data_IF_372411521421
#
_entry.id   IF_372411521421
#
_cell.length_a   1.000
_cell.length_b   1.000
_cell.length_c   1.000
_cell.angle_alpha   90.00
_cell.angle_beta   90.00
_cell.angle_gamma   90.00
#
_symmetry.space_group_name_H-M   'P 1'
#
loop_
_entity.id
_entity.type
_entity.pdbx_description
1 polymer ?
#
# COMPACT_ATOMS: atom_id res chain seq x y z
N UNK A 1 4.49 4.72 -11.47
CA UNK A 1 5.82 5.23 -11.08
C UNK A 1 5.65 4.74 -9.55
N UNK A 2 4.96 5.04 -9.10
CA UNK A 2 4.87 5.17 -7.34
C UNK A 2 4.66 3.68 -7.15
N UNK A 3 3.32 2.79 -7.58
CA UNK A 3 3.76 1.37 -7.59
C UNK A 3 5.07 0.54 -7.73
N UNK A 4 5.53 0.50 -8.37
CA UNK A 4 7.06 -0.52 -8.78
C UNK A 4 8.17 0.40 -9.07
N UNK A 5 8.15 1.46 -8.70
CA UNK A 5 9.28 2.32 -8.54
C UNK A 5 10.16 2.57 -9.97
N UNK A 6 9.09 2.33 -11.27
CA UNK A 6 10.06 2.09 -12.23
C UNK A 6 10.53 3.29 -13.62
N UNK A 7 11.90 3.33 -13.18
CA UNK A 7 12.34 4.94 -14.25
C UNK A 7 11.75 4.55 -15.95
N UNK A 8 11.51 3.31 -16.13
CA UNK A 8 10.74 3.19 -17.29
C UNK A 8 9.40 4.48 -17.71
N UNK A 9 9.18 4.41 -16.46
CA UNK A 9 7.71 5.24 -16.54
C UNK A 9 7.57 6.45 -16.24
N UNK A 10 9.08 7.16 -15.84
CA UNK A 10 9.14 8.20 -15.31
C UNK A 10 8.55 10.14 -16.01
N UNK A 11 8.89 9.68 -17.71
CA UNK A 11 8.78 10.44 -18.94
C UNK A 11 6.86 10.70 -18.33
N UNK A 12 6.39 9.67 -18.55
CA UNK A 12 4.71 9.93 -18.47
C UNK A 12 4.75 10.11 -17.26
N UNK A 13 5.57 10.03 -16.49
CA UNK A 13 4.71 10.36 -15.02
C UNK A 13 4.57 11.81 -14.67
N UNK A 14 5.63 12.41 -15.30
CA UNK A 14 6.04 14.11 -15.27
C UNK A 14 5.25 14.88 -16.15
N UNK A 15 4.57 13.88 -17.76
CA UNK A 15 3.68 14.24 -18.41
C UNK A 15 2.78 14.68 -17.87
N UNK A 16 1.87 13.02 -17.14
CA UNK A 16 0.90 13.82 -16.27
C UNK A 16 0.64 14.80 -15.27
N UNK A 17 2.03 14.71 -14.41
CA UNK A 17 1.65 15.86 -12.81
C UNK A 17 1.89 16.96 -13.88
N UNK A 18 2.74 16.92 -14.78
CA UNK A 18 2.36 19.14 -15.61
C UNK A 18 0.69 19.09 -16.43
N UNK A 19 0.23 17.79 -16.50
CA UNK A 19 -1.58 18.12 -17.16
C UNK A 19 -1.82 18.71 -15.78
N UNK A 20 -2.02 17.51 -14.82
CA UNK A 20 -2.10 18.06 -13.64
C UNK A 20 -2.20 19.16 -12.76
N UNK A 21 -1.07 19.43 -12.94
CA UNK A 21 -0.43 21.37 -12.18
C UNK A 21 -1.42 22.41 -13.18
N UNK A 22 -1.63 21.97 -14.09
CA UNK A 22 -2.67 22.92 -14.82
C UNK A 22 -3.87 23.22 -15.16
N UNK A 23 -4.36 22.22 -14.32
CA UNK A 23 -5.74 22.21 -13.83
C UNK A 23 -5.78 22.39 -12.15
N UNK A 24 -4.69 22.62 -11.62
CA UNK A 24 -4.93 23.34 -10.08
C UNK A 24 -5.78 24.18 -10.09
N UNK A 25 -6.06 24.88 -10.33
CA UNK A 25 -6.52 26.14 -10.30
C UNK A 25 -8.23 26.13 -10.45
N UNK A 26 -8.58 24.81 -10.53
CA UNK A 26 -10.17 24.66 -10.64
C UNK A 26 -10.30 23.32 -9.49
N UNK A 27 -9.27 22.70 -8.96
CA UNK A 27 -9.38 21.84 -8.21
C UNK A 27 -9.89 22.17 -6.55
N UNK A 28 -10.25 20.93 -6.00
CA UNK A 28 -10.45 21.39 -4.44
C UNK A 28 -9.22 21.33 -4.16
N UNK A 29 -8.85 22.06 -2.75
CA UNK A 29 -6.90 21.84 -1.73
C UNK A 29 -6.95 20.46 -1.60
N UNK A 30 -7.39 19.22 -1.19
CA UNK A 30 -7.45 18.17 -1.27
C UNK A 30 -6.78 17.78 -2.44
N UNK A 31 -7.19 18.17 -3.98
CA UNK A 31 -6.59 17.73 -5.21
C UNK A 31 -5.75 17.80 -5.15
N UNK A 32 -5.13 19.17 -4.79
CA UNK A 32 -4.05 20.22 -5.26
C UNK A 32 -3.02 19.58 -4.17
N UNK A 33 -2.99 19.05 -2.88
CA UNK A 33 -2.53 18.26 -2.19
C UNK A 33 -1.91 17.25 -3.11
N UNK A 34 -2.61 16.16 -3.30
CA UNK A 34 -2.21 15.41 -4.12
C UNK A 34 -1.28 15.91 -5.00
N UNK A 35 -1.42 16.97 -5.77
CA UNK A 35 -0.64 17.03 -7.14
C UNK A 35 0.86 17.73 -6.47
N UNK A 36 1.28 18.20 -5.32
CA UNK A 36 1.42 19.20 -4.90
C UNK A 36 2.78 17.40 -4.42
N UNK A 37 2.09 16.15 -3.56
CA UNK A 37 2.56 15.45 -3.46
C UNK A 37 3.18 14.47 -4.07
N UNK A 38 2.75 14.61 -5.07
CA UNK A 38 3.48 13.89 -6.12
C UNK A 38 4.41 14.74 -7.15
N UNK A 39 4.32 16.05 -7.15
CA UNK A 39 5.52 16.73 -7.71
C UNK A 39 6.81 16.82 -6.59
N UNK A 40 6.74 16.76 -5.35
CA UNK A 40 7.68 16.43 -4.39
C UNK A 40 8.33 14.81 -4.40
N UNK A 41 7.31 13.87 -4.82
CA UNK A 41 7.76 12.50 -4.98
C UNK A 41 8.67 12.51 -6.40
N UNK A 42 8.28 12.92 -7.58
CA UNK A 42 8.98 13.58 -8.72
C UNK A 42 10.73 14.06 -9.27
N UNK A 43 10.49 15.37 -7.83
CA UNK A 43 11.96 15.98 -7.70
C UNK A 43 12.50 15.30 -6.39
N UNK A 44 12.68 14.26 -6.11
CA UNK A 44 13.08 13.23 -5.10
C UNK A 44 12.77 13.55 -3.96
N UNK A 45 12.32 14.05 -3.47
CA UNK A 45 11.77 14.60 -2.43
C UNK A 45 10.42 13.71 -1.19
N UNK A 46 10.81 12.05 -1.04
CA UNK A 46 9.36 11.88 -1.03
C UNK A 46 9.30 11.77 0.97
N UNK A 47 10.13 12.40 1.35
CA UNK A 47 9.59 12.73 2.82
C UNK A 47 8.59 13.90 2.45
N UNK A 48 8.68 14.94 1.96
CA UNK A 48 7.64 16.16 1.48
C UNK A 48 6.55 15.38 0.93
N UNK A 49 6.71 14.78 -0.32
CA UNK A 49 5.54 13.82 -0.14
C UNK A 49 4.74 13.11 0.98
N UNK A 50 5.11 12.63 1.36
CA UNK A 50 4.69 11.52 2.76
C UNK A 50 4.04 12.98 3.79
N UNK A 51 4.56 13.67 3.98
CA UNK A 51 4.02 14.58 4.81
C UNK A 51 3.17 15.33 4.03
N UNK A 52 2.96 15.42 2.99
CA UNK A 52 1.29 15.93 1.84
C UNK A 52 0.76 14.88 2.36
N UNK A 53 1.04 14.15 2.30
CA UNK A 53 -0.72 12.87 3.04
C UNK A 53 -0.60 12.84 4.17
N UNK A 54 0.36 12.62 4.60
CA UNK A 54 -0.17 13.14 6.44
C UNK A 54 -1.00 14.12 6.44
N UNK A 55 -1.18 15.22 6.07
CA UNK A 55 -1.99 15.99 6.34
C UNK A 55 -3.57 15.97 5.26
N UNK A 56 -3.22 15.08 4.48
CA UNK A 56 -4.21 15.12 3.63
C UNK A 56 -5.01 14.01 4.74
N UNK A 57 -4.33 12.90 5.10
CA UNK A 57 -5.47 11.69 5.75
C UNK A 57 -5.80 12.76 7.29
N UNK A 58 -4.76 13.15 7.92
CA UNK A 58 -5.16 14.27 9.36
C UNK A 58 -6.77 15.15 8.55
N UNK A 59 -6.96 15.80 7.46
CA UNK A 59 -8.48 16.37 7.36
C UNK A 59 -9.50 15.43 6.49
N UNK A 60 -8.74 14.25 5.91
CA UNK A 60 -9.62 13.26 5.28
C UNK A 60 -9.20 12.23 5.29
N UNK A 61 -9.25 11.30 6.92
CA UNK A 61 -9.11 10.02 7.06
C UNK A 61 -9.25 8.89 6.43
N UNK A 62 -10.52 9.14 5.33
CA UNK A 62 -10.86 8.17 4.36
C UNK A 62 -10.25 8.02 2.74
N UNK A 63 -9.42 8.74 3.10
CA UNK A 63 -8.40 9.27 1.79
C UNK A 63 -7.66 8.18 1.50
N UNK A 64 -8.12 6.61 0.99
CA UNK A 64 -7.64 5.83 0.52
C UNK A 64 -6.69 6.02 -0.55
N UNK A 65 -6.67 7.15 -1.14
CA UNK A 65 -5.42 7.18 -2.20
C UNK A 65 -3.73 7.74 -1.37
N UNK A 66 -4.37 9.02 -0.72
CA UNK A 66 -3.14 9.53 0.06
C UNK A 66 -2.53 8.36 1.17
N UNK A 67 -3.41 7.34 1.42
CA UNK A 67 -3.24 6.83 2.16
C UNK A 67 -1.92 5.24 1.61
N UNK A 68 -2.47 4.65 0.20
CA UNK A 68 -1.82 4.29 -0.49
C UNK A 68 -0.47 4.84 -1.41
N UNK A 69 -0.71 5.55 -1.54
CA UNK A 69 0.55 6.25 -2.10
C UNK A 69 1.53 6.52 -0.77
N UNK A 70 1.49 7.36 0.20
CA UNK A 70 2.82 7.54 1.12
C UNK A 70 2.73 5.74 1.82
N UNK A 71 1.79 4.96 1.93
CA UNK A 71 2.74 3.42 2.26
C UNK A 71 3.53 3.13 1.22
N UNK A 72 3.31 2.86 -0.59
CA UNK A 72 4.33 2.88 -1.07
C UNK A 72 5.41 3.47 -0.93
N UNK A 73 5.49 4.67 -0.78
CA UNK A 73 6.58 5.76 -0.93
C UNK A 73 7.46 5.65 0.26
N UNK A 74 6.45 5.45 1.36
CA UNK A 74 8.03 4.42 2.68
C UNK A 74 8.54 3.13 2.19
N UNK A 75 7.39 2.61 1.51
CA UNK A 75 7.91 1.36 1.37
C UNK A 75 9.46 1.21 0.61
N UNK A 76 9.45 2.02 -0.21
CA UNK A 76 10.60 2.09 -1.23
C UNK A 76 11.45 2.91 -1.12
N UNK A 77 10.96 4.22 -0.01
CA UNK A 77 12.47 5.02 1.17
C UNK A 77 12.36 3.98 2.33
N UNK A 78 12.70 3.16 2.22
CA UNK A 78 12.80 2.57 4.06
C UNK A 78 12.17 2.87 4.87
N UNK A 79 11.31 3.97 5.01
CA UNK A 79 10.50 4.68 6.37
C UNK A 79 10.06 3.36 6.74
N UNK A 80 10.37 2.46 7.39
CA UNK A 80 9.38 1.02 8.21
C UNK A 80 8.95 1.84 9.74
N UNK A 81 8.97 2.57 10.26
CA UNK A 81 7.89 3.45 11.02
C UNK A 81 7.11 3.98 10.41
N UNK A 82 7.19 4.82 9.40
CA UNK A 82 6.14 5.53 8.92
C UNK A 82 5.01 4.33 7.98
N UNK A 83 5.77 3.49 7.53
CA UNK A 83 4.78 2.69 6.70
C UNK A 83 3.48 1.71 7.72
N UNK A 84 3.55 1.93 9.07
CA UNK A 84 3.09 1.41 9.90
C UNK A 84 1.73 2.68 10.29
N UNK A 85 3.11 3.90 10.72
CA UNK A 85 2.19 4.93 11.46
C UNK A 85 0.74 5.48 10.93
N UNK A 86 0.95 5.98 9.85
CA UNK A 86 0.28 6.41 9.11
C UNK A 86 -1.51 5.44 9.23
N UNK A 87 -0.96 4.24 8.74
CA UNK A 87 -2.45 3.19 8.63
C UNK A 87 -3.00 3.40 9.79
N UNK A 88 -1.59 3.16 10.89
CA UNK A 88 -2.45 2.51 12.35
C UNK A 88 -3.18 3.76 12.89
N UNK A 89 -2.74 4.79 12.62
CA UNK A 89 -3.05 6.30 13.40
C UNK A 89 -4.66 6.61 12.55
N UNK A 90 -5.03 6.39 11.61
CA UNK A 90 -5.98 6.48 10.63
C UNK A 90 -7.40 5.67 10.87
N UNK A 91 -6.96 4.21 11.26
CA UNK A 91 -7.72 3.02 11.39
C UNK A 91 -8.86 3.02 12.59
N UNK A 92 -8.97 3.62 13.78
CA UNK A 92 -9.92 4.12 14.48
C UNK A 92 -11.14 4.71 14.03
N UNK A 93 -10.58 5.56 12.67
CA UNK A 93 -11.51 6.45 12.00
C UNK A 93 -12.65 5.63 10.78
N UNK A 94 -12.47 4.11 10.70
CA UNK A 94 -12.62 2.99 9.91
C UNK A 94 -13.07 1.44 10.27
N UNK A 95 -14.42 1.23 9.36
CA UNK A 95 -14.66 -0.04 10.05
C UNK A 95 -15.45 -0.56 8.52
N UNK A 96 -15.90 -1.58 8.72
CA UNK A 96 -16.62 -2.50 7.63
C UNK A 96 -17.34 -1.78 6.77
N UNK A 97 -17.96 -0.73 7.53
CA UNK A 97 -18.81 0.09 5.96
C UNK A 97 -18.15 1.08 5.23
N UNK A 98 -16.98 1.52 5.62
CA UNK A 98 -16.21 2.29 4.97
C UNK A 98 -15.96 1.61 3.45
N UNK A 99 -15.96 2.35 2.66
CA UNK A 99 -15.35 1.65 1.07
C UNK A 99 -13.46 1.51 1.24
N UNK A 100 -13.25 0.27 1.21
CA UNK A 100 -11.65 -0.36 0.99
C UNK A 100 -10.97 -0.25 2.87
N UNK A 101 -11.84 -0.77 3.57
CA UNK A 101 -11.40 -1.00 4.76
C UNK A 101 -10.45 -2.24 4.93
N UNK A 102 -10.86 -3.42 4.34
CA UNK A 102 -9.99 -4.30 3.83
C UNK A 102 -8.67 -3.89 3.69
N UNK A 103 -8.33 -3.11 2.51
CA UNK A 103 -7.03 -2.56 1.98
C UNK A 103 -6.25 -1.89 3.30
N UNK A 104 -7.03 -0.92 3.88
CA UNK A 104 -6.22 -0.22 5.20
C UNK A 104 -5.64 -1.44 5.50
N UNK A 105 -6.30 -2.36 6.28
CA UNK A 105 -6.33 -3.59 7.26
C UNK A 105 -5.06 -4.33 6.54
N UNK A 106 -4.36 -4.77 5.19
CA UNK A 106 -3.73 -5.05 4.44
C UNK A 106 -2.22 -3.96 4.41
N UNK A 107 -2.54 -2.74 4.47
CA UNK A 107 -1.35 -1.75 4.84
C UNK A 107 -0.92 -2.19 6.39
N UNK A 108 -1.65 -2.02 7.34
CA UNK A 108 -1.38 -2.19 8.90
C UNK A 108 -0.75 -3.14 8.79
N UNK A 109 -1.47 -4.71 8.12
CA UNK A 109 -0.45 -5.89 7.82
C UNK A 109 1.14 -6.09 7.74
N UNK A 110 0.74 -5.45 6.76
CA UNK A 110 2.66 -4.95 6.30
C UNK A 110 3.34 -4.42 6.69
N UNK A 111 2.84 -3.15 7.19
CA UNK A 111 3.26 -2.02 8.42
C UNK A 111 4.12 -3.35 9.61
N UNK A 112 3.22 -3.93 9.89
CA UNK A 112 3.15 -4.58 11.51
C UNK A 112 4.60 -5.54 10.64
N UNK A 113 4.36 -6.59 9.67
CA UNK A 113 5.76 -7.20 9.32
C UNK A 113 6.61 -6.75 9.55
N UNK A 114 7.08 -5.68 8.43
CA UNK A 114 8.32 -4.96 8.27
C UNK A 114 8.89 -4.50 9.20
N UNK A 115 7.87 -4.01 9.94
CA UNK A 115 8.77 -4.25 11.93
C UNK A 115 8.98 -5.24 12.91
N UNK A 116 8.77 -6.62 12.21
CA UNK A 116 8.50 -8.11 12.85
C UNK A 116 7.71 -8.40 14.41
N UNK A 117 6.80 -7.34 13.85
CA UNK A 117 5.28 -8.12 15.06
C UNK A 117 4.43 -9.00 13.86
N UNK A 118 5.25 -10.17 13.84
CA UNK A 118 4.31 -11.07 13.14
C UNK A 118 2.93 -11.90 13.44
N UNK A 119 2.75 -11.57 14.88
CA UNK A 119 1.39 -12.63 14.86
C UNK A 119 0.56 -11.12 14.73
N UNK A 120 0.35 -10.27 14.67
CA UNK A 120 -0.66 -9.13 14.66
C UNK A 120 -0.65 -9.08 13.33
N UNK A 121 0.85 -8.84 12.45
CA UNK A 121 0.82 -8.82 11.16
C UNK A 121 -0.13 -9.99 10.44
N UNK A 122 0.11 -11.32 10.38
CA UNK A 122 -0.95 -12.36 10.40
C UNK A 122 -2.43 -12.18 10.62
N UNK A 123 -2.88 -11.90 11.87
CA UNK A 123 -4.72 -11.43 11.98
C UNK A 123 -4.74 -10.35 10.95
N UNK A 124 -4.03 -9.15 10.99
CA UNK A 124 -4.42 -8.23 10.47
C UNK A 124 -4.76 -8.23 8.28
N UNK A 125 -3.60 -9.28 8.24
CA UNK A 125 -3.44 -9.50 6.87
C UNK A 125 -4.42 -10.90 6.60
N UNK A 126 -4.91 -11.31 7.72
CA UNK A 126 -5.76 -12.86 7.38
C UNK A 126 -7.12 -11.71 7.10
N UNK A 127 -7.54 -10.95 8.23
CA UNK A 127 -8.90 -10.34 8.07
C UNK A 127 -8.74 -9.49 7.10
N UNK A 128 -7.88 -8.70 6.36
CA UNK A 128 -7.80 -8.67 5.02
C UNK A 128 -8.15 -9.10 3.90
N UNK A 129 -7.36 -10.07 3.65
CA UNK A 129 -7.55 -11.00 2.91
C UNK A 129 -8.91 -11.49 2.71
N UNK A 130 -9.63 -12.07 4.03
CA UNK A 130 -11.04 -12.45 4.30
C UNK A 130 -11.89 -11.37 3.84
N UNK A 131 -12.05 -9.91 4.07
CA UNK A 131 -12.77 -8.87 3.53
C UNK A 131 -12.65 -8.92 1.60
N UNK A 132 -11.17 -8.89 1.24
CA UNK A 132 -11.23 -8.84 0.07
C UNK A 132 -10.47 -9.74 -0.73
N UNK A 133 -10.58 -10.83 -0.91
CA UNK A 133 -9.60 -11.76 -1.56
C UNK A 133 -8.54 -11.37 -2.63
N UNK A 134 -8.79 -10.38 -3.60
CA UNK A 134 -7.84 -9.43 -4.71
C UNK A 134 -6.94 -8.97 -3.92
N UNK A 135 -7.29 -8.70 -2.54
CA UNK A 135 -5.90 -7.20 -2.03
C UNK A 135 -4.78 -8.43 -1.83
N UNK A 136 -4.38 -8.55 -3.21
CA UNK A 136 -2.72 -9.64 -3.28
C UNK A 136 -1.91 -8.69 -2.44
N UNK A 137 -1.91 -7.61 -1.59
CA UNK A 137 -1.00 -6.60 -0.95
C UNK A 137 -1.19 -7.43 0.71
N UNK A 138 -2.36 -7.92 0.75
CA UNK A 138 -3.07 -8.02 2.57
C UNK A 138 -2.20 -9.87 2.12
N UNK A 139 -2.48 -10.59 1.21
CA UNK A 139 -1.95 -11.57 1.06
C UNK A 139 -0.32 -12.16 0.99
N UNK A 140 0.31 -11.35 0.47
CA UNK A 140 1.92 -10.79 0.62
C UNK A 140 2.24 -10.99 1.84
N UNK A 141 1.74 -10.11 2.59
CA UNK A 141 1.88 -9.29 4.46
C UNK A 141 2.11 -11.08 5.35
N UNK A 142 0.93 -11.83 4.47
CA UNK A 142 0.73 -12.87 5.47
C UNK A 142 1.66 -13.97 4.87
N UNK A 143 2.17 -13.66 3.68
CA UNK A 143 3.09 -14.75 2.90
C UNK A 143 4.64 -14.19 3.84
N UNK A 144 5.02 -13.04 3.45
CA UNK A 144 6.32 -12.45 4.22
C UNK A 144 6.04 -13.12 5.61
N UNK A 145 4.98 -13.24 6.40
CA UNK A 145 5.01 -13.20 8.21
C UNK A 145 5.63 -15.01 8.16
N UNK A 146 4.82 -15.77 7.00
CA UNK A 146 4.92 -17.21 7.22
C UNK A 146 6.50 -17.55 6.69
N UNK A 147 7.12 -16.79 5.60
CA UNK A 147 8.17 -16.80 4.93
C UNK A 147 9.62 -16.50 6.93
N UNK A 148 8.90 -15.37 7.33
CA UNK A 148 9.80 -15.24 8.07
C UNK A 148 10.41 -15.65 9.42
N UNK A 149 8.84 -16.85 9.73
CA UNK A 149 8.74 -17.52 10.72
C UNK A 149 9.24 -18.93 10.26
N UNK A 150 9.88 -19.29 8.91
CA UNK A 150 9.81 -20.33 8.12
C UNK A 150 8.73 -21.64 8.49
N UNK A 151 7.95 -20.90 8.06
CA UNK A 151 6.26 -22.06 8.04
C UNK A 151 6.13 -22.30 6.43
N UNK A 152 6.73 -22.81 5.82
CA UNK A 152 7.15 -22.92 4.28
C UNK A 152 5.78 -23.95 3.94
N UNK A 153 5.21 -25.14 4.42
CA UNK A 153 4.46 -25.51 4.30
C UNK A 153 2.98 -25.16 4.52
N UNK A 154 2.84 -23.89 5.65
CA UNK A 154 1.54 -22.59 5.90
C UNK A 154 1.72 -21.80 4.63
N UNK A 155 3.06 -21.41 4.76
CA UNK A 155 2.73 -20.47 3.21
C UNK A 155 2.41 -20.80 2.15
N UNK A 156 2.47 -22.05 1.76
CA UNK A 156 2.33 -23.28 -0.07
C UNK A 156 0.79 -22.87 0.13
N UNK A 157 0.29 -23.19 0.94
CA UNK A 157 -1.37 -23.57 1.59
C UNK A 157 -1.80 -22.36 1.69
N UNK A 158 -1.35 -21.10 2.29
CA UNK A 158 -2.19 -20.12 2.43
C UNK A 158 -2.32 -19.50 1.03
N UNK A 159 -1.22 -19.32 0.10
CA UNK A 159 -1.12 -18.95 -1.62
C UNK A 159 -1.12 -19.92 -2.39
N UNK A 160 -2.18 -21.08 -2.22
CA UNK A 160 -2.49 -22.28 -3.38
C UNK A 160 -4.37 -21.48 -2.82
N UNK A 161 -4.37 -21.47 -1.63
CA UNK A 161 -6.22 -21.08 -0.94
C UNK A 161 -6.61 -19.78 -1.89
N UNK A 162 -5.20 -18.84 -1.68
CA UNK A 162 -5.44 -17.72 -2.98
C UNK A 162 -5.57 -17.32 -3.84
N UNK A 163 -4.79 -18.19 -4.69
CA UNK A 163 -4.47 -18.06 -5.87
C UNK A 163 -6.43 -17.94 -6.69
N UNK A 164 -6.47 -19.02 -6.45
CA UNK A 164 -8.21 -19.42 -6.32
C UNK A 164 -8.87 -18.29 -6.70
N UNK A 165 -8.75 -17.44 -5.93
CA UNK A 165 -9.08 -16.03 -5.83
C UNK A 165 -9.05 -14.90 -6.47
N UNK A 166 -7.66 -15.05 -7.12
CA UNK A 166 -6.85 -13.87 -7.72
C UNK A 166 -7.33 -13.76 -9.07
N UNK A 167 -8.11 -12.12 -9.52
CA UNK A 167 -8.30 -12.00 -10.91
C UNK A 167 -6.31 -12.17 -12.06
N UNK A 168 -6.83 -12.74 -13.18
CA UNK A 168 -6.17 -13.02 -14.41
C UNK A 168 -5.29 -11.87 -14.27
N UNK A 169 -5.47 -10.44 -14.21
CA UNK A 169 -5.15 -9.25 -14.80
C UNK A 169 -4.40 -8.32 -13.71
N UNK A 170 -4.74 -9.50 -12.77
CA UNK A 170 -3.51 -8.60 -11.19
C UNK A 170 -1.87 -8.31 -11.70
N UNK A 171 -1.18 -7.22 -11.89
CA UNK A 171 0.18 -7.48 -12.13
C UNK A 171 0.89 -8.05 -11.02
N UNK A 172 0.80 -8.03 -9.74
CA UNK A 172 1.07 -8.00 -8.48
C UNK A 172 1.48 -9.57 -8.49
N UNK A 173 0.30 -10.24 -9.49
CA UNK A 173 0.29 -11.92 -8.77
C UNK A 173 1.37 -12.91 -9.28
N UNK A 174 2.29 -12.35 -10.62
CA UNK A 174 3.33 -12.63 -10.35
C UNK A 174 4.56 -12.74 -9.45
N UNK A 175 4.67 -11.79 -8.31
CA UNK A 175 5.06 -11.62 -7.54
C UNK A 175 4.51 -12.56 -6.41
N UNK A 176 3.28 -12.33 -6.41
CA UNK A 176 2.99 -13.78 -5.35
C UNK A 176 3.23 -15.02 -5.61
N UNK A 177 3.40 -15.53 -7.41
CA UNK A 177 4.20 -16.69 -7.67
C UNK A 177 5.43 -17.09 -7.31
N UNK A 178 6.23 -16.14 -7.05
CA UNK A 178 7.59 -15.70 -7.08
C UNK A 178 7.93 -15.90 -4.94
N UNK A 179 6.90 -15.98 -4.29
CA UNK A 179 6.65 -15.90 -2.77
C UNK A 179 6.52 -17.32 -2.53
N UNK A 180 5.46 -18.61 -3.20
CA UNK A 180 5.54 -19.56 -3.40
C UNK A 180 6.57 -20.53 -3.85
N UNK A 181 7.19 -20.01 -4.52
CA UNK A 181 8.69 -20.93 -5.41
C UNK A 181 9.56 -20.65 -4.20
N UNK A 182 9.46 -19.61 -3.20
CA UNK A 182 10.82 -19.51 -2.10
C UNK A 182 10.32 -20.64 -1.05
N UNK A 183 9.18 -21.26 -0.92
CA UNK A 183 8.65 -21.34 -0.31
C UNK A 183 8.87 -23.59 -0.19
#
# INVERSE_FOLDING_TARGET
>A
FVTFNSAAVLPSAVASLNKAVALTGTASEREQRHVAALRHLLEGAPNRACACWDEITADYPHDILALRMHHYTCFWSGYRQQLLALPAAVLPAWDDTVPHYGNLLGMVAFGLEELGLYDQAERYGRDAAEQNPDDLWAVHAVAHVMEMQQRAVDGIRWLDYSLDHFRDFNPFRGHIWWHKGLF
#
